data_IF_073216778001
#
_entry.id   IF_073216778001
#
_cell.length_a   1.000
_cell.length_b   1.000
_cell.length_c   1.000
_cell.angle_alpha   90.00
_cell.angle_beta   90.00
_cell.angle_gamma   90.00
#
_symmetry.space_group_name_H-M   'P 1'
#
loop_
_entity.id
_entity.type
_entity.pdbx_description
1 polymer ?
#
# COMPACT_ATOMS: atom_id res chain seq x y z
N UNK A 1 9.79 -16.08 12.90
CA UNK A 1 11.25 -15.09 13.56
C UNK A 1 11.57 -14.82 12.98
N UNK A 2 11.72 -14.05 11.66
CA UNK A 2 12.46 -13.22 10.81
C UNK A 2 12.67 -11.68 11.30
N UNK A 3 13.62 -11.19 11.30
CA UNK A 3 13.71 -9.19 11.49
C UNK A 3 13.80 -9.19 10.55
N UNK A 4 13.06 -8.05 9.51
CA UNK A 4 13.90 -7.28 8.06
C UNK A 4 14.03 -6.14 8.69
N UNK A 5 15.26 -5.14 8.51
CA UNK A 5 15.33 -4.27 8.54
C UNK A 5 15.98 -3.47 7.21
N UNK A 6 15.11 -2.20 6.70
CA UNK A 6 15.44 -1.52 5.75
C UNK A 6 15.91 0.17 6.04
N UNK A 7 16.98 0.53 6.24
CA UNK A 7 17.60 1.53 6.57
C UNK A 7 17.77 2.51 5.67
N UNK A 8 17.79 2.32 4.34
CA UNK A 8 18.23 2.93 3.08
C UNK A 8 17.36 2.44 2.30
N UNK A 9 16.17 2.28 1.93
CA UNK A 9 15.35 1.19 0.89
C UNK A 9 15.58 2.30 -0.18
N UNK A 10 15.67 1.71 -1.45
CA UNK A 10 15.97 2.45 -2.36
C UNK A 10 14.33 3.11 -3.20
N UNK A 11 13.61 1.85 -2.50
CA UNK A 11 12.20 1.85 -2.96
C UNK A 11 11.00 1.48 -1.53
N UNK A 12 10.31 1.85 -1.70
CA UNK A 12 9.06 1.64 -0.87
C UNK A 12 7.88 2.26 -1.40
N UNK A 13 6.76 1.17 -1.72
CA UNK A 13 5.70 1.16 -2.93
C UNK A 13 4.76 0.21 -2.33
N UNK A 14 3.53 0.31 -2.63
CA UNK A 14 2.00 0.10 -2.30
C UNK A 14 1.67 -0.57 -3.61
N UNK A 15 0.88 -1.63 -3.88
CA UNK A 15 0.60 -2.07 -5.39
C UNK A 15 -0.61 -3.00 -5.12
N UNK A 16 -1.63 -3.39 -6.26
CA UNK A 16 -2.06 -4.23 -6.11
C UNK A 16 -2.13 -5.34 -7.35
N UNK A 17 -1.97 -6.87 -7.44
CA UNK A 17 -1.89 -7.33 -8.45
C UNK A 17 -3.38 -8.13 -8.43
N UNK A 18 -3.93 -8.84 -9.87
CA UNK A 18 -4.44 -9.87 -10.18
C UNK A 18 -6.18 -8.50 -10.42
N UNK A 19 -7.32 -9.24 -10.75
CA UNK A 19 -8.86 -8.42 -11.06
C UNK A 19 -9.60 -8.00 -9.91
N UNK A 20 -10.37 -7.07 -10.65
CA UNK A 20 -11.14 -6.16 -9.97
C UNK A 20 -12.59 -7.08 -8.89
N UNK A 21 -12.12 -6.94 -7.51
CA UNK A 21 -12.53 -7.97 -6.82
C UNK A 21 -12.06 -9.30 -6.23
N UNK A 22 -11.10 -9.43 -7.07
CA UNK A 22 -10.35 -10.17 -6.14
C UNK A 22 -8.58 -10.08 -5.91
N UNK A 23 -8.19 -8.40 -6.38
CA UNK A 23 -6.99 -8.05 -5.98
C UNK A 23 -5.94 -8.11 -4.48
N UNK A 24 -5.02 -8.50 -4.82
CA UNK A 24 -4.01 -8.65 -3.48
C UNK A 24 -3.34 -7.64 -3.66
N UNK A 25 -3.41 -6.95 -1.54
CA UNK A 25 -2.64 -5.43 -1.79
C UNK A 25 -1.31 -5.98 -1.15
N UNK A 26 -0.44 -5.50 -1.79
CA UNK A 26 0.85 -5.40 -1.67
C UNK A 26 1.53 -4.04 -1.06
N UNK A 27 2.85 -4.38 0.10
CA UNK A 27 3.96 -3.64 -0.21
C UNK A 27 4.83 -3.99 -0.32
N UNK A 28 6.05 -3.27 -0.84
CA UNK A 28 7.23 -3.96 -1.00
C UNK A 28 8.08 -2.62 -0.50
N UNK A 29 9.52 -3.48 -0.29
CA UNK A 29 10.56 -2.74 0.39
C UNK A 29 11.85 -3.13 -0.52
N UNK A 30 12.62 -2.97 -1.35
CA UNK A 30 14.07 -2.66 -2.30
C UNK A 30 15.24 -2.19 -1.67
N UNK A 31 15.99 -2.69 -1.27
CA UNK A 31 17.59 -2.22 -1.03
C UNK A 31 18.54 -3.01 -1.48
N UNK A 32 19.04 -2.52 -2.29
CA UNK A 32 20.01 -3.23 -3.42
C UNK A 32 19.46 -4.20 -4.20
N UNK A 33 19.85 -5.42 -3.48
CA UNK A 33 19.13 -6.62 -4.19
C UNK A 33 18.40 -7.68 -2.73
N UNK A 34 17.61 -6.60 -2.22
CA UNK A 34 17.01 -7.23 -0.94
C UNK A 34 16.09 -6.42 -1.26
N UNK A 35 15.13 -7.36 -1.19
CA UNK A 35 13.17 -7.24 -1.45
C UNK A 35 12.56 -7.82 -0.59
N UNK A 36 11.74 -6.88 0.19
CA UNK A 36 10.53 -7.59 1.30
C UNK A 36 9.45 -7.11 0.05
N UNK A 37 8.41 -8.21 0.50
CA UNK A 37 7.12 -8.01 -0.20
C UNK A 37 5.98 -8.66 0.63
N UNK A 38 5.31 -7.67 1.30
CA UNK A 38 4.16 -8.50 2.64
C UNK A 38 2.89 -8.18 1.99
N UNK A 39 2.00 -9.08 1.78
CA UNK A 39 0.61 -8.83 2.18
C UNK A 39 0.08 -7.66 2.73
N UNK A 40 -1.08 -7.03 2.55
CA UNK A 40 -1.71 -6.13 3.38
C UNK A 40 -3.15 -6.30 3.29
N UNK A 41 -4.37 -5.47 4.07
CA UNK A 41 -4.95 -5.09 3.76
C UNK A 41 -5.78 -3.69 2.97
N UNK A 42 -6.60 -3.79 2.55
CA UNK A 42 -6.81 -2.29 1.90
C UNK A 42 -6.82 -1.75 2.48
N UNK A 43 -7.56 -1.79 3.92
CA UNK A 43 -7.85 -0.72 4.73
C UNK A 43 -6.96 -0.37 5.27
N UNK A 44 -5.20 -1.13 5.91
CA UNK A 44 -4.40 -1.29 6.26
C UNK A 44 -3.50 -0.05 5.64
N UNK A 45 -3.59 -0.23 4.22
CA UNK A 45 -2.69 0.40 3.03
C UNK A 45 -3.39 2.34 3.25
N UNK A 46 -4.53 2.07 3.30
CA UNK A 46 -5.34 3.76 3.34
C UNK A 46 -5.12 4.30 4.41
N UNK A 47 -5.18 3.55 5.98
CA UNK A 47 -4.28 4.03 7.21
C UNK A 47 -2.95 4.39 6.82
N UNK A 48 -1.95 3.83 6.38
CA UNK A 48 -0.92 4.04 6.40
C UNK A 48 -0.22 4.93 5.64
N UNK A 49 -1.22 5.43 4.81
CA UNK A 49 -1.22 6.38 3.97
C UNK A 49 -1.46 7.48 4.51
N UNK A 50 -2.58 7.54 5.29
CA UNK A 50 -2.77 8.84 6.38
C UNK A 50 -1.66 9.08 7.59
N UNK A 51 -1.52 7.77 8.29
CA UNK A 51 -0.05 8.07 9.13
C UNK A 51 1.24 8.55 8.55
N UNK A 52 1.11 8.27 7.31
CA UNK A 52 2.50 8.65 6.87
C UNK A 52 2.30 10.60 6.67
N UNK A 53 1.01 10.55 5.64
CA UNK A 53 0.69 11.48 5.71
C UNK A 53 0.45 13.06 6.49
N UNK A 54 0.11 12.36 7.54
CA UNK A 54 0.54 13.07 9.02
C UNK A 54 2.18 13.30 9.71
N UNK A 55 2.03 12.11 9.88
CA UNK A 55 4.07 12.18 10.19
C UNK A 55 4.72 13.39 9.39
N UNK A 56 4.81 13.25 7.75
CA UNK A 56 5.61 14.11 7.27
C UNK A 56 5.00 15.90 7.31
N UNK A 57 4.17 15.83 8.08
CA UNK A 57 3.47 17.87 8.30
C UNK A 57 4.42 18.42 8.84
N UNK A 58 5.02 17.32 10.52
CA UNK A 58 5.99 18.10 10.64
C UNK A 58 7.41 18.20 10.23
N UNK A 59 7.47 17.32 9.13
CA UNK A 59 8.94 17.28 8.87
C UNK A 59 9.34 18.64 7.83
N UNK A 60 8.09 19.15 7.20
CA UNK A 60 8.59 20.76 6.04
C UNK A 60 8.09 19.67 4.80
N UNK A 61 8.01 20.96 3.62
CA UNK A 61 7.59 20.54 2.47
C UNK A 61 8.94 19.60 2.04
N UNK A 62 7.88 18.01 1.01
CA UNK A 62 9.17 17.48 0.51
C UNK A 62 9.47 18.18 -0.43
N UNK A 63 10.88 17.81 -0.62
CA UNK A 63 11.82 18.46 -2.36
C UNK A 63 11.06 17.25 -3.51
N UNK A 64 11.88 16.94 -4.19
CA UNK A 64 11.71 16.02 -4.98
C UNK A 64 11.17 14.26 -4.41
N UNK A 65 9.51 14.34 -5.42
CA UNK A 65 8.93 13.13 -4.85
C UNK A 65 9.55 11.56 -6.30
N UNK A 66 10.04 10.82 -5.34
CA UNK A 66 10.03 9.51 -6.48
C UNK A 66 8.88 9.27 -7.39
N UNK A 67 9.31 9.06 -8.66
CA UNK A 67 8.20 9.10 -9.46
C UNK A 67 7.25 7.58 -9.76
N UNK A 68 8.65 6.23 -9.62
CA UNK A 68 8.20 5.06 -9.91
C UNK A 68 8.04 4.41 -8.78
N UNK A 69 7.14 4.04 -8.28
CA UNK A 69 6.02 3.28 -7.24
C UNK A 69 5.73 2.49 -7.87
N UNK A 70 5.87 2.09 -8.74
CA UNK A 70 4.72 0.52 -9.30
C UNK A 70 5.94 -0.49 -8.56
N UNK A 71 5.12 -1.64 -8.03
CA UNK A 71 5.40 -2.92 -7.76
C UNK A 71 6.52 -3.94 -8.77
N UNK A 72 7.88 -3.95 -8.10
CA UNK A 72 8.28 -4.97 -9.40
C UNK A 72 8.84 -6.50 -8.36
N UNK A 73 7.82 -7.07 -9.28
CA UNK A 73 7.29 -8.11 -8.98
C UNK A 73 8.00 -9.31 -10.23
N UNK A 74 8.91 -9.90 -9.54
CA UNK A 74 9.18 -11.48 -10.50
C UNK A 74 8.46 -12.67 -10.70
N UNK A 75 8.11 -13.52 -11.26
CA UNK A 75 7.56 -14.65 -11.14
C UNK A 75 7.53 -16.10 -10.43
N UNK A 76 8.98 -15.66 -9.90
CA UNK A 76 9.23 -16.69 -8.60
C UNK A 76 9.72 -15.65 -7.40
N UNK A 77 8.83 -14.80 -7.12
CA UNK A 77 8.75 -13.24 -5.94
C UNK A 77 8.01 -13.81 -5.23
N UNK A 78 7.69 -14.49 -3.91
CA UNK A 78 6.58 -14.53 -3.34
C UNK A 78 6.64 -13.55 -2.35
N UNK A 79 5.48 -13.92 -1.73
CA UNK A 79 4.86 -12.98 -0.32
C UNK A 79 5.72 -13.48 0.85
N UNK A 80 6.36 -12.68 1.73
CA UNK A 80 7.30 -12.90 2.85
C UNK A 80 6.31 -13.18 3.86
N UNK A 81 5.15 -12.67 4.47
CA UNK A 81 4.32 -12.93 5.64
C UNK A 81 3.11 -11.86 5.28
N UNK A 82 1.99 -12.03 6.02
CA UNK A 82 0.77 -11.09 6.08
C UNK A 82 0.90 -10.25 6.93
N UNK A 83 0.72 -8.60 6.34
CA UNK A 83 0.73 -7.73 7.82
C UNK A 83 -0.70 -8.36 8.98
N UNK A 84 0.22 -8.13 10.38
CA UNK A 84 -1.24 -7.61 11.54
C UNK A 84 -1.23 -6.04 11.66
N UNK A 85 -0.16 -6.23 11.84
CA UNK A 85 -0.10 -4.23 12.57
C UNK A 85 1.17 -3.96 11.57
N UNK A 86 0.20 -2.24 11.47
CA UNK A 86 1.43 -1.47 10.95
C UNK A 86 1.54 -0.08 11.82
N UNK A 87 2.58 0.39 12.09
CA UNK A 87 3.14 1.80 13.19
C UNK A 87 3.64 2.46 12.07
N UNK A 88 3.88 3.77 12.77
CA UNK A 88 4.85 5.16 11.91
C UNK A 88 5.33 5.55 13.18
N UNK A 89 6.41 5.65 13.30
CA UNK A 89 7.21 6.79 13.77
C UNK A 89 7.82 7.67 13.01
N UNK A 90 8.17 9.31 13.87
CA UNK A 90 9.09 9.82 13.21
C UNK A 90 10.45 9.88 14.07
N UNK A 91 11.25 9.72 13.33
CA UNK A 91 12.52 10.57 13.77
C UNK A 91 13.40 11.71 13.84
N UNK A 92 12.95 12.05 15.25
CA UNK A 92 12.90 14.21 15.02
C UNK A 92 14.46 14.30 14.69
N UNK A 93 15.45 13.48 15.31
CA UNK A 93 17.02 13.98 14.86
C UNK A 93 17.50 13.30 13.48
N UNK A 94 17.00 12.39 12.79
CA UNK A 94 16.94 12.38 11.44
C UNK A 94 15.85 12.89 10.58
N UNK A 95 14.75 13.28 10.93
CA UNK A 95 14.16 13.39 10.11
C UNK A 95 13.61 12.97 9.11
N UNK A 96 13.52 11.15 9.37
CA UNK A 96 13.25 10.32 8.39
C UNK A 96 11.69 9.09 8.99
N UNK A 97 11.10 8.90 8.71
CA UNK A 97 9.81 8.25 9.47
C UNK A 97 10.14 6.32 8.99
N UNK A 98 9.96 6.01 10.49
CA UNK A 98 9.85 4.87 10.66
C UNK A 98 8.27 3.84 10.49
N UNK A 99 8.17 2.74 9.60
CA UNK A 99 7.28 1.86 9.10
C UNK A 99 7.56 0.53 10.15
N UNK A 100 7.71 0.32 10.93
CA UNK A 100 7.11 -1.56 11.66
C UNK A 100 5.67 -1.77 10.97
N UNK A 101 6.41 -3.00 10.26
CA UNK A 101 5.15 -4.13 9.92
C UNK A 101 5.35 -5.09 10.90
N UNK A 102 4.40 -5.91 11.34
CA UNK A 102 4.02 -6.89 12.48
C UNK A 102 3.32 -8.26 11.70
N UNK A 103 3.59 -9.46 11.87
CA UNK A 103 3.15 -10.35 10.89
C UNK A 103 1.75 -10.68 11.97
N UNK A 104 0.81 -11.38 11.19
CA UNK A 104 -0.81 -11.72 11.55
C UNK A 104 -0.23 -13.15 11.97
N UNK A 105 -0.25 -13.58 13.39
CA UNK A 105 -0.39 -14.64 14.12
C UNK A 105 -1.18 -14.55 15.17
N UNK A 106 -1.37 -15.94 15.67
CA UNK A 106 -2.03 -16.22 16.31
C UNK A 106 -1.70 -16.02 18.06
N UNK A 107 -2.49 -15.76 18.95
CA UNK A 107 -2.26 -15.05 19.96
C UNK A 107 -1.04 -16.24 20.88
N UNK A 108 0.07 -15.38 21.28
CA UNK A 108 1.15 -16.36 21.85
C UNK A 108 2.47 -16.93 20.73
N UNK A 109 1.69 -16.81 19.52
CA UNK A 109 3.01 -17.25 18.23
C UNK A 109 3.87 -16.07 18.35
N UNK A 110 5.05 -16.23 17.78
CA UNK A 110 6.16 -15.58 17.34
C UNK A 110 5.90 -14.95 15.59
N UNK A 111 6.10 -13.92 15.41
CA UNK A 111 5.58 -13.65 14.07
C UNK A 111 6.88 -12.95 13.62
N UNK A 112 7.07 -12.71 12.36
CA UNK A 112 8.10 -11.83 11.64
C UNK A 112 7.45 -10.47 11.68
N UNK A 113 8.73 -9.85 11.65
CA UNK A 113 8.56 -8.12 11.53
C UNK A 113 9.75 -7.19 10.70
N UNK A 114 9.43 -6.47 10.60
CA UNK A 114 9.70 -5.59 9.90
C UNK A 114 9.93 -3.95 9.52
N UNK A 115 10.87 -3.71 10.17
CA UNK A 115 11.35 -2.13 10.07
C UNK A 115 11.68 -1.11 9.13
N UNK A 116 11.23 -0.24 8.71
CA UNK A 116 11.59 0.48 7.27
C UNK A 116 11.66 2.13 7.27
N UNK A 117 12.87 2.02 7.22
CA UNK A 117 13.32 3.42 7.33
C UNK A 117 12.78 4.30 6.14
N UNK A 118 12.14 5.04 6.62
CA UNK A 118 11.73 5.56 4.67
C UNK A 118 11.77 7.29 4.95
N UNK A 119 12.70 7.96 3.71
CA UNK A 119 12.72 9.27 3.81
C UNK A 119 11.11 10.42 3.95
N UNK A 120 11.42 11.74 3.92
CA UNK A 120 10.21 12.51 4.16
C UNK A 120 9.28 12.09 2.22
N UNK A 121 10.65 12.50 1.65
CA UNK A 121 10.24 12.11 0.25
C UNK A 121 9.11 10.99 -0.18
N UNK A 122 9.92 9.49 0.36
CA UNK A 122 9.38 8.07 -0.01
C UNK A 122 8.25 8.37 0.81
N UNK A 123 8.03 8.57 2.01
CA UNK A 123 6.82 8.44 2.91
C UNK A 123 5.67 9.56 1.81
N UNK A 124 6.15 10.57 1.42
CA UNK A 124 5.32 11.92 1.05
C UNK A 124 4.50 11.02 -0.45
N UNK A 125 5.19 10.58 -1.21
CA UNK A 125 5.05 10.03 -2.16
C UNK A 125 4.35 8.50 -2.11
N UNK A 126 4.60 7.78 -1.60
CA UNK A 126 4.02 6.50 -1.18
C UNK A 126 2.37 7.09 -0.55
N UNK A 127 2.58 7.79 0.05
CA UNK A 127 0.94 8.48 0.82
C UNK A 127 0.11 8.81 -0.54
N UNK A 128 0.53 9.57 -1.54
CA UNK A 128 -0.21 9.97 -2.21
C UNK A 128 -0.41 8.72 -3.45
N UNK A 129 0.43 8.19 -3.64
CA UNK A 129 0.18 6.65 -4.37
C UNK A 129 -0.53 5.84 -3.96
N UNK A 130 -0.44 5.33 -2.77
CA UNK A 130 -1.29 4.26 -1.70
C UNK A 130 -2.60 4.93 -1.56
N UNK A 131 -3.14 6.10 -1.79
CA UNK A 131 -4.09 6.82 -1.49
C UNK A 131 -4.78 6.47 -2.74
N UNK A 132 -4.00 7.57 -4.14
CA UNK A 132 -4.75 6.85 -5.32
C UNK A 132 -5.16 5.34 -5.92
N UNK A 133 -3.94 4.03 -5.27
CA UNK A 133 -4.33 3.09 -5.39
C UNK A 133 -6.04 2.56 -4.57
N UNK A 134 -6.21 3.08 -3.53
CA UNK A 134 -6.72 2.54 -2.57
C UNK A 134 -8.65 3.65 -2.66
N UNK A 135 -7.79 4.77 -3.68
CA UNK A 135 -9.47 4.99 -4.70
C UNK A 135 -9.78 4.65 -5.65
N UNK A 136 -8.64 4.12 -6.57
CA UNK A 136 -8.66 3.63 -7.71
C UNK A 136 -9.56 2.14 -7.39
N UNK A 137 -9.90 2.06 -6.70
CA UNK A 137 -11.51 1.10 -6.32
C UNK A 137 -12.88 1.39 -7.75
N UNK A 138 -13.43 0.33 -7.87
CA UNK A 138 -14.33 0.21 -8.96
C UNK A 138 -14.77 1.22 -9.77
N UNK A 139 -14.29 1.38 -11.18
CA UNK A 139 -14.75 2.54 -12.29
C UNK A 139 -15.92 2.86 -11.74
N UNK A 140 -15.67 4.75 -11.86
CA UNK A 140 -16.95 4.95 -11.71
C UNK A 140 -18.36 4.65 -12.99
N UNK A 141 -18.98 4.24 -12.71
CA UNK A 141 -20.02 3.70 -13.81
C UNK A 141 -20.11 5.16 -14.80
N UNK A 142 -20.22 5.13 -15.92
CA UNK A 142 -20.24 6.36 -16.97
C UNK A 142 -21.69 6.69 -17.32
N UNK A 143 -22.62 6.31 -16.60
CA UNK A 143 -24.04 6.35 -16.70
C UNK A 143 -24.49 7.63 -15.42
N UNK A 144 -23.85 6.56 -14.15
CA UNK A 144 -24.47 6.99 -13.03
C UNK A 144 -23.57 7.84 -12.05
N UNK A 145 -22.52 7.56 -12.24
CA UNK A 145 -20.87 7.68 -11.28
C UNK A 145 -20.60 7.06 -9.89
N UNK A 146 -21.69 5.76 -9.90
CA UNK A 146 -21.52 5.04 -8.56
C UNK A 146 -20.67 4.04 -8.75
N UNK A 147 -19.55 3.06 -7.73
CA UNK A 147 -18.83 2.53 -8.36
C UNK A 147 -19.34 1.12 -9.00
N UNK A 148 -18.35 0.71 -9.94
CA UNK A 148 -19.38 -0.45 -10.93
C UNK A 148 -18.34 -1.47 -10.45
N UNK A 149 -19.14 -2.42 -10.08
CA UNK A 149 -19.14 -4.02 -9.94
C UNK A 149 -18.75 -4.87 -10.81
N UNK A 150 -17.64 -5.67 -11.52
CA UNK A 150 -17.29 -6.88 -12.46
C UNK A 150 -18.30 -7.76 -12.69
N UNK A 151 -19.17 -7.67 -11.76
CA UNK A 151 -20.24 -8.66 -12.53
C UNK A 151 -21.51 -7.77 -12.97
N UNK A 152 -21.27 -6.46 -13.10
CA UNK A 152 -22.33 -5.40 -13.46
C UNK A 152 -22.79 -4.94 -12.15
N UNK A 153 -22.90 -3.01 -12.16
CA UNK A 153 -23.61 -3.10 -10.62
C UNK A 153 -25.08 -2.43 -11.41
N UNK A 154 -26.10 -2.41 -10.76
CA UNK A 154 -27.15 -1.94 -10.70
C UNK A 154 -27.48 -0.47 -10.61
N UNK A 155 -27.11 -0.28 -12.15
CA UNK A 155 -27.45 1.25 -12.06
C UNK A 155 -29.28 2.03 -12.34
N UNK A 156 -29.24 3.31 -11.57
CA UNK A 156 -30.60 3.49 -11.17
C UNK A 156 -30.53 4.06 -12.40
N UNK A 157 -29.49 4.82 -13.48
CA UNK A 157 -30.26 5.53 -14.49
C UNK A 157 -30.49 4.85 -15.64
N UNK A 158 -30.26 2.81 -15.87
CA UNK A 158 -30.89 2.19 -16.51
C UNK A 158 -32.35 0.94 -15.59
N UNK A 159 -32.86 1.70 -14.89
CA UNK A 159 -33.68 0.84 -13.95
C UNK A 159 -32.64 -0.59 -13.57
N UNK A 160 -31.89 -0.78 -13.37
CA UNK A 160 -31.33 -1.96 -12.66
C UNK A 160 -30.80 -2.70 -14.22
N UNK A 161 -30.98 -2.12 -15.07
CA UNK A 161 -30.31 -3.24 -16.49
C UNK A 161 -29.11 -3.28 -16.79
N UNK A 162 -28.08 -4.39 -16.79
CA UNK A 162 -26.81 -4.05 -16.82
C UNK A 162 -26.47 -3.87 -18.47
N UNK A 163 -25.58 -3.62 -18.76
CA UNK A 163 -24.96 -3.08 -20.10
C UNK A 163 -24.89 -4.60 -21.24
N UNK A 164 -25.10 -4.78 -22.31
CA UNK A 164 -25.22 -5.83 -22.79
C UNK A 164 -23.10 -6.33 -22.75
N UNK A 165 -22.75 -7.43 -22.16
CA UNK A 165 -21.68 -7.74 -22.64
C UNK A 165 -21.27 -7.97 -23.90
N UNK A 166 -20.87 -6.46 -24.91
CA UNK A 166 -19.87 -7.49 -26.39
C UNK A 166 -18.73 -7.85 -25.77
#
# INVERSE_FOLDING_TARGET
MTFYEFTHPDRFSAGAVGDVGSRLFLIQAIEGTRTLTIKVEKQQIAILATYLSRAIEGLGRPGHLPEDLALVLSPDQGIDFVAGNLSVAINDETGNVDVLVEEAVEEGALGDSATIVVSKEQAAAFAIHATQLVEAGRPPCPLCAMPLDPRGHDCPRTNGHRAPLT
#
